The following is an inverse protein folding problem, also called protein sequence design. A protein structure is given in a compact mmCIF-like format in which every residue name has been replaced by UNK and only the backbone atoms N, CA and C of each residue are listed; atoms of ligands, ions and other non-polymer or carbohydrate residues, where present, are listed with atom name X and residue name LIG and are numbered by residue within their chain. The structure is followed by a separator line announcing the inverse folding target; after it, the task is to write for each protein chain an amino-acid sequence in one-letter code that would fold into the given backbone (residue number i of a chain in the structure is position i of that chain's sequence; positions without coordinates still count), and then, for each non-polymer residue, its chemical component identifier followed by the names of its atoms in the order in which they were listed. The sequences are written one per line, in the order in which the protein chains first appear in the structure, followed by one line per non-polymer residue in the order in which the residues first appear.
data_IF_081370636302
#
_entry.id   IF_081370636302
#
_cell.length_a   1.000
_cell.length_b   1.000
_cell.length_c   1.000
_cell.angle_alpha   90.00
_cell.angle_beta   90.00
_cell.angle_gamma   90.00
#
_symmetry.space_group_name_H-M   'P 1'
#
loop_
_entity.id
_entity.type
_entity.pdbx_description
1 polymer ?
#
# COMPACT_ATOMS: atom_id res chain seq x y z
N UNK A 1 -26.92 44.78 11.08
CA UNK A 1 -26.08 43.73 10.25
C UNK A 1 -25.41 44.27 9.02
N UNK A 2 -24.09 44.52 8.70
CA UNK A 2 -23.52 44.73 7.74
C UNK A 2 -22.90 43.64 6.68
N UNK A 3 -23.94 44.02 5.93
CA UNK A 3 -23.73 43.09 4.19
C UNK A 3 -22.75 42.78 4.00
N UNK A 4 -22.45 41.28 3.06
CA UNK A 4 -21.29 41.27 3.01
C UNK A 4 -20.35 42.02 1.63
N UNK A 5 -21.17 42.83 0.97
CA UNK A 5 -20.75 43.92 0.06
C UNK A 5 -20.08 44.58 0.59
N UNK A 6 -20.35 45.04 2.08
CA UNK A 6 -19.90 46.08 2.86
C UNK A 6 -18.37 45.54 3.30
N UNK A 7 -17.78 44.56 3.48
CA UNK A 7 -17.18 44.10 4.40
C UNK A 7 -15.53 44.59 2.96
N UNK A 8 -16.60 43.49 1.62
CA UNK A 8 -15.07 43.55 0.66
C UNK A 8 -15.17 44.81 -0.12
N UNK A 9 -16.01 45.77 -0.13
CA UNK A 9 -15.47 47.00 -0.44
C UNK A 9 -14.42 47.47 0.55
N UNK A 10 -14.51 47.34 2.11
CA UNK A 10 -13.17 47.28 2.63
C UNK A 10 -11.84 47.17 2.77
N UNK A 11 -11.83 45.75 2.17
CA UNK A 11 -10.66 45.20 2.32
C UNK A 11 -10.02 45.10 0.48
N UNK A 12 -10.91 46.17 -0.09
CA UNK A 12 -10.16 46.53 -1.35
C UNK A 12 -9.36 48.41 -1.04
N UNK A 13 -9.93 48.99 -0.27
CA UNK A 13 -9.23 50.63 -0.07
C UNK A 13 -8.26 50.18 0.87
N UNK A 14 -7.42 49.42 1.46
CA UNK A 14 -6.17 48.97 2.32
C UNK A 14 -5.06 48.44 1.50
N UNK A 15 -5.46 48.29 0.43
CA UNK A 15 -4.26 47.74 -0.24
C UNK A 15 -3.94 49.02 -1.42
N UNK A 16 -4.34 50.37 -1.14
CA UNK A 16 -3.72 51.25 -1.71
C UNK A 16 -3.40 52.89 -1.33
N UNK A 17 -2.62 52.06 0.29
CA UNK A 17 -2.01 53.13 0.37
C UNK A 17 -0.82 53.06 1.09
N UNK A 18 0.04 52.15 0.84
CA UNK A 18 1.47 52.13 1.06
C UNK A 18 2.70 52.76 0.15
N UNK A 19 2.80 53.67 0.20
CA UNK A 19 3.61 53.92 -0.80
C UNK A 19 5.04 53.17 -0.47
N UNK A 20 5.49 52.18 -1.18
CA UNK A 20 6.80 51.56 -1.42
C UNK A 20 7.90 52.60 -1.54
N UNK A 21 9.14 52.94 -0.59
CA UNK A 21 9.90 53.10 -0.75
C UNK A 21 11.06 52.38 -1.95
N UNK A 22 11.92 53.30 -2.50
CA UNK A 22 12.97 52.31 -3.50
C UNK A 22 13.63 51.38 -3.31
N UNK A 23 13.94 51.22 -2.30
CA UNK A 23 15.03 50.13 -1.48
C UNK A 23 13.96 48.30 -1.25
N UNK A 24 12.47 48.52 -1.78
CA UNK A 24 11.77 47.24 -1.48
C UNK A 24 11.76 46.68 -2.98
N UNK A 25 12.15 47.39 -4.45
CA UNK A 25 11.46 46.91 -5.57
C UNK A 25 12.85 45.57 -5.78
N UNK A 26 14.11 46.21 -5.52
CA UNK A 26 15.16 44.91 -5.39
C UNK A 26 15.02 44.02 -5.04
N UNK A 27 14.41 43.53 -3.70
CA UNK A 27 14.41 42.32 -3.25
C UNK A 27 12.54 41.44 -3.69
N UNK A 28 12.00 42.05 -4.72
CA UNK A 28 10.92 41.45 -5.76
C UNK A 28 11.90 41.10 -7.10
N UNK A 29 12.85 40.93 -7.83
CA UNK A 29 13.23 40.94 -8.64
C UNK A 29 14.05 39.32 -8.77
N UNK A 30 14.32 38.72 -7.46
CA UNK A 30 14.72 37.23 -6.82
C UNK A 30 14.64 36.26 -6.26
N UNK A 31 12.96 36.36 -6.78
CA UNK A 31 11.74 35.60 -6.66
C UNK A 31 11.29 35.10 -8.17
N UNK A 32 12.56 34.46 -9.19
CA UNK A 32 11.89 33.94 -9.91
C UNK A 32 11.23 32.51 -9.07
N UNK A 33 10.17 32.48 -9.31
CA UNK A 33 9.16 31.08 -9.74
C UNK A 33 10.15 30.13 -10.32
N UNK A 34 10.64 28.99 -9.97
CA UNK A 34 11.60 27.82 -10.88
C UNK A 34 10.25 27.61 -12.07
N UNK A 35 11.19 28.44 -12.79
CA UNK A 35 10.37 28.07 -14.67
C UNK A 35 10.06 26.70 -14.09
N UNK A 36 8.62 25.95 -14.69
CA UNK A 36 8.77 24.89 -14.96
C UNK A 36 8.76 24.84 -16.74
N UNK A 37 10.25 24.19 -16.72
CA UNK A 37 11.00 24.44 -18.29
C UNK A 37 10.09 23.38 -18.88
N UNK A 38 9.28 23.06 -19.24
CA UNK A 38 8.30 22.07 -20.10
C UNK A 38 9.20 21.86 -21.46
N UNK A 39 10.19 22.73 -21.74
CA UNK A 39 10.95 22.58 -23.09
C UNK A 39 12.13 21.22 -22.80
N UNK A 40 11.78 20.02 -22.10
CA UNK A 40 12.56 18.88 -22.37
C UNK A 40 11.96 18.88 -24.19
N UNK A 41 12.99 18.72 -24.89
CA UNK A 41 12.78 18.14 -26.27
C UNK A 41 12.08 16.41 -26.41
N UNK A 42 11.04 16.48 -26.66
CA UNK A 42 10.27 15.75 -26.93
C UNK A 42 10.73 14.16 -27.21
N UNK A 43 10.95 13.35 -27.04
CA UNK A 43 11.85 12.00 -27.67
C UNK A 43 10.82 11.29 -27.85
N UNK A 44 9.48 11.23 -28.14
CA UNK A 44 8.89 10.24 -28.39
C UNK A 44 7.72 10.59 -29.21
N UNK A 45 6.55 9.83 -29.80
CA UNK A 45 5.43 10.25 -30.45
C UNK A 45 4.06 10.84 -29.62
N UNK A 46 4.44 11.01 -28.33
CA UNK A 46 3.50 11.76 -27.69
C UNK A 46 2.32 11.05 -27.14
N UNK A 47 2.60 9.65 -27.07
CA UNK A 47 2.26 8.95 -26.88
C UNK A 47 2.14 7.86 -25.49
N UNK A 48 1.19 6.93 -24.83
CA UNK A 48 1.59 5.96 -23.79
C UNK A 48 1.80 4.89 -24.49
N UNK A 49 3.18 4.29 -23.85
CA UNK A 49 3.06 2.20 -24.86
C UNK A 49 3.41 2.08 -23.59
N UNK A 50 2.59 0.90 -23.89
CA UNK A 50 2.82 -0.51 -22.33
C UNK A 50 3.36 -1.11 -22.95
N UNK A 51 4.58 -2.43 -22.17
CA UNK A 51 5.06 -3.34 -22.44
C UNK A 51 4.87 -4.33 -20.78
N UNK A 52 4.85 -5.47 -21.18
CA UNK A 52 4.50 -6.30 -19.84
C UNK A 52 5.35 -7.63 -20.34
N UNK A 53 5.59 -8.71 -19.13
CA UNK A 53 5.80 -9.65 -19.31
C UNK A 53 6.01 -10.31 -18.61
N UNK A 54 5.85 -11.81 -18.05
CA UNK A 54 5.77 -12.46 -16.99
C UNK A 54 7.25 -12.52 -16.41
N UNK A 55 7.30 -12.55 -15.10
CA UNK A 55 8.16 -12.39 -13.77
C UNK A 55 7.88 -13.89 -13.28
N UNK A 56 9.04 -14.55 -12.33
CA UNK A 56 8.37 -15.55 -11.14
C UNK A 56 9.39 -14.75 -10.15
N UNK A 57 8.73 -14.78 -9.33
CA UNK A 57 9.03 -14.28 -7.52
C UNK A 57 9.85 -15.61 -7.26
N UNK A 58 10.53 -15.80 -6.68
CA UNK A 58 11.06 -16.74 -5.83
C UNK A 58 11.56 -16.14 -4.49
N UNK A 59 11.46 -17.03 -3.52
CA UNK A 59 11.14 -16.64 -2.00
C UNK A 59 12.50 -17.17 -1.66
N UNK A 60 13.00 -16.58 -0.41
CA UNK A 60 14.23 -17.17 0.21
C UNK A 60 14.06 -17.75 1.04
N UNK A 61 12.84 -18.30 1.57
CA UNK A 61 11.95 -19.75 2.41
C UNK A 61 11.16 -20.20 1.71
N UNK A 62 10.68 -21.45 2.04
CA UNK A 62 9.19 -22.01 1.80
C UNK A 62 8.21 -20.59 2.94
N UNK A 63 7.34 -19.98 2.07
CA UNK A 63 6.15 -19.52 2.84
C UNK A 63 5.02 -20.08 3.05
N UNK A 64 4.54 -20.64 4.35
CA UNK A 64 3.34 -21.45 4.70
C UNK A 64 2.30 -20.25 5.52
N UNK A 65 0.87 -20.36 5.27
CA UNK A 65 0.25 -19.58 5.90
C UNK A 65 -1.27 -20.49 5.77
N UNK A 66 -2.23 -20.26 6.55
CA UNK A 66 -3.39 -21.54 7.25
C UNK A 66 -3.54 -22.38 6.14
N UNK A 67 -3.48 -21.64 4.29
CA UNK A 67 -4.66 -23.09 3.51
C UNK A 67 -3.29 -23.63 2.57
N UNK A 68 -1.82 -22.67 2.48
CA UNK A 68 -0.95 -23.48 1.61
C UNK A 68 0.06 -23.05 1.98
N UNK A 69 1.04 -23.52 1.60
CA UNK A 69 2.81 -23.19 1.39
C UNK A 69 3.16 -23.00 -0.36
N UNK A 70 4.43 -22.12 -0.26
CA UNK A 70 4.77 -22.28 -1.77
C UNK A 70 6.31 -21.72 -1.60
N UNK A 71 7.15 -21.71 -2.61
CA UNK A 71 8.10 -21.36 -3.18
C UNK A 71 8.58 -20.16 -3.97
N UNK A 72 7.43 -19.95 -4.71
CA UNK A 72 7.52 -19.05 -5.52
C UNK A 72 5.63 -18.02 -6.03
N UNK A 73 6.08 -17.14 -6.17
CA UNK A 73 4.76 -15.92 -6.37
C UNK A 73 4.93 -15.96 -7.90
N UNK A 74 3.70 -16.35 -8.83
CA UNK A 74 3.47 -16.11 -10.36
C UNK A 74 3.55 -13.64 -10.12
N UNK A 75 4.16 -13.44 -11.12
CA UNK A 75 4.16 -12.21 -11.20
C UNK A 75 3.92 -11.62 -12.83
N UNK A 76 3.88 -10.68 -12.97
CA UNK A 76 3.69 -9.79 -14.34
C UNK A 76 4.17 -8.08 -14.15
N UNK A 77 5.70 -7.87 -14.79
CA UNK A 77 6.05 -6.85 -14.83
C UNK A 77 5.36 -5.80 -15.86
N UNK A 78 5.35 -4.67 -15.60
CA UNK A 78 4.95 -3.37 -16.66
C UNK A 78 5.11 -2.56 -16.63
N UNK A 79 6.00 -2.10 -17.74
CA UNK A 79 6.51 -0.44 -17.92
C UNK A 79 5.25 0.26 -19.01
N UNK A 80 5.36 1.65 -18.63
CA UNK A 80 4.62 2.60 -19.20
C UNK A 80 5.72 3.62 -19.82
N UNK A 81 5.59 3.66 -20.96
CA UNK A 81 6.89 4.46 -21.43
C UNK A 81 5.64 6.49 -22.01
N UNK A 82 6.42 7.11 -21.94
CA UNK A 82 5.93 8.29 -22.80
C UNK A 82 7.46 9.18 -22.85
N UNK A 83 7.47 9.97 -23.75
CA UNK A 83 8.29 10.96 -24.19
C UNK A 83 10.11 10.26 -23.26
N UNK A 84 10.13 9.00 -23.56
CA UNK A 84 11.58 8.32 -23.38
C UNK A 84 11.55 8.16 -21.49
N UNK A 85 10.50 8.66 -21.00
CA UNK A 85 10.61 8.24 -19.29
C UNK A 85 9.62 6.99 -18.98
N UNK A 86 10.16 5.94 -18.19
CA UNK A 86 9.80 4.56 -18.35
C UNK A 86 9.22 4.86 -16.96
N UNK A 87 7.60 4.27 -16.35
CA UNK A 87 7.04 4.18 -15.16
C UNK A 87 7.11 2.58 -15.10
N UNK A 88 7.99 2.32 -13.57
CA UNK A 88 7.60 0.65 -13.35
C UNK A 88 6.30 0.01 -12.70
N UNK A 89 5.76 -0.74 -13.12
CA UNK A 89 4.55 -1.63 -12.07
C UNK A 89 4.67 -2.91 -12.32
N UNK A 90 3.82 -4.00 -11.14
CA UNK A 90 3.91 -5.53 -11.38
C UNK A 90 2.58 -5.86 -10.75
N UNK A 91 1.94 -6.92 -11.44
CA UNK A 91 0.95 -7.50 -10.97
C UNK A 91 1.37 -9.15 -10.20
N UNK A 92 1.54 -8.81 -8.78
CA UNK A 92 1.98 -9.86 -8.15
C UNK A 92 0.19 -10.65 -7.96
N UNK A 93 0.50 -12.27 -8.25
CA UNK A 93 -0.72 -13.29 -8.18
C UNK A 93 -0.49 -13.94 -7.24
N UNK A 94 -0.84 -13.82 -5.82
CA UNK A 94 -0.88 -15.25 -4.84
C UNK A 94 -2.44 -15.98 -5.17
N UNK A 95 -2.78 -17.20 -5.04
CA UNK A 95 -3.45 -18.18 -5.34
C UNK A 95 -4.68 -17.54 -4.47
N UNK A 96 -5.03 -16.66 -3.80
CA UNK A 96 -6.60 -16.44 -2.81
C UNK A 96 -6.43 -15.13 -4.11
N UNK A 97 -6.30 -14.62 -5.03
CA UNK A 97 -6.39 -13.58 -6.12
C UNK A 97 -7.02 -14.37 -7.19
N UNK A 98 -7.41 -15.44 -7.55
CA UNK A 98 -7.85 -16.24 -8.37
C UNK A 98 -7.47 -15.87 -10.05
N UNK A 99 -6.22 -15.12 -9.72
CA UNK A 99 -5.54 -14.67 -10.57
C UNK A 99 -4.08 -15.86 -11.39
N UNK A 100 -3.85 -15.20 -12.30
CA UNK A 100 -2.86 -16.05 -13.44
C UNK A 100 -2.46 -15.10 -13.87
N UNK A 101 -1.24 -15.17 -14.78
CA UNK A 101 0.29 -14.73 -15.65
C UNK A 101 -0.99 -14.73 -16.68
N UNK A 102 -1.87 -15.98 -17.44
CA UNK A 102 -1.94 -16.08 -18.44
C UNK A 102 -3.62 -14.88 -18.47
N UNK A 103 -4.40 -15.40 -17.37
CA UNK A 103 -5.05 -14.02 -17.00
C UNK A 103 -4.98 -12.91 -17.19
N UNK A 104 -4.23 -12.27 -16.51
CA UNK A 104 -3.14 -10.79 -16.61
C UNK A 104 -2.59 -10.63 -17.80
N UNK A 105 -1.82 -11.38 -18.51
CA UNK A 105 -1.49 -10.84 -19.87
C UNK A 105 -2.60 -10.75 -20.49
N UNK A 106 -3.63 -11.34 -20.73
CA UNK A 106 -4.66 -11.27 -21.68
C UNK A 106 -5.18 -10.14 -21.13
N UNK A 107 -5.35 -9.66 -19.90
CA UNK A 107 -5.87 -8.60 -19.93
C UNK A 107 -5.13 -7.36 -20.04
N UNK A 108 -3.70 -7.15 -19.99
CA UNK A 108 -3.00 -5.97 -20.19
C UNK A 108 -2.97 -6.32 -21.83
N UNK A 109 -3.09 -6.91 -22.69
CA UNK A 109 -3.22 -7.32 -24.31
C UNK A 109 -4.44 -6.33 -25.04
N UNK A 110 -5.86 -6.09 -24.02
CA UNK A 110 -6.75 -5.26 -24.22
C UNK A 110 -6.71 -3.99 -24.07
N UNK A 111 -5.54 -3.51 -23.17
CA UNK A 111 -5.74 -2.32 -22.57
C UNK A 111 -4.82 -1.33 -23.82
N UNK A 112 -5.51 -0.28 -24.20
CA UNK A 112 -5.52 0.35 -25.30
C UNK A 112 -4.87 1.87 -24.59
N UNK A 113 -3.50 2.19 -24.27
CA UNK A 113 -2.91 3.49 -23.82
C UNK A 113 -2.64 4.40 -24.73
N UNK A 114 -2.25 4.29 -26.21
CA UNK A 114 -1.45 4.95 -26.82
C UNK A 114 -2.94 5.91 -27.38
N UNK A 115 -4.07 5.76 -27.45
CA UNK A 115 -5.13 6.75 -27.43
C UNK A 115 -4.89 7.75 -26.57
N UNK A 116 -4.35 7.77 -25.30
CA UNK A 116 -3.76 8.85 -24.51
C UNK A 116 -2.61 9.48 -24.66
N UNK A 117 -2.52 10.89 -25.06
CA UNK A 117 -1.41 11.71 -25.24
C UNK A 117 -1.14 12.70 -23.88
N UNK A 118 -1.80 12.41 -22.98
CA UNK A 118 -1.27 13.22 -21.67
C UNK A 118 -1.73 12.46 -20.84
N UNK A 119 -0.68 11.96 -19.71
CA UNK A 119 0.18 11.04 -18.79
C UNK A 119 -0.96 11.52 -17.44
N UNK A 120 -1.05 12.84 -17.67
CA UNK A 120 -1.07 13.56 -16.42
C UNK A 120 -2.84 13.18 -15.88
N UNK A 121 -3.75 12.82 -17.09
CA UNK A 121 -5.26 12.80 -17.14
C UNK A 121 -5.41 11.30 -16.27
N UNK A 122 -5.02 10.66 -15.50
CA UNK A 122 -4.91 9.96 -14.40
C UNK A 122 -6.15 9.42 -14.24
N UNK A 123 -7.14 9.83 -13.62
CA UNK A 123 -8.95 9.75 -13.58
C UNK A 123 -9.27 8.98 -14.69
N UNK A 124 -8.96 9.64 -16.13
CA UNK A 124 -9.48 9.16 -17.08
C UNK A 124 -9.17 8.09 -17.64
N UNK A 125 -7.56 7.68 -17.85
CA UNK A 125 -6.99 6.89 -18.23
C UNK A 125 -7.47 5.21 -16.93
N UNK A 126 -7.29 5.52 -15.53
CA UNK A 126 -7.60 4.61 -14.77
C UNK A 126 -9.03 3.94 -14.53
N UNK A 127 -10.14 4.88 -14.82
CA UNK A 127 -11.73 5.16 -15.32
C UNK A 127 -11.49 4.04 -16.38
N UNK A 128 -11.11 4.12 -17.87
CA UNK A 128 -10.72 3.24 -18.46
C UNK A 128 -10.17 2.11 -18.57
N UNK A 129 -9.12 1.95 -17.95
CA UNK A 129 -8.70 0.86 -17.30
C UNK A 129 -9.35 -0.45 -16.56
N UNK A 130 -10.22 0.11 -15.56
CA UNK A 130 -11.16 -0.29 -14.90
C UNK A 130 -12.44 -0.85 -15.56
N UNK A 131 -12.38 0.16 -16.65
CA UNK A 131 -14.26 -0.25 -17.25
C UNK A 131 -13.89 -1.47 -18.09
N UNK A 132 -12.61 -2.08 -18.59
CA UNK A 132 -12.66 -3.50 -19.71
C UNK A 132 -13.17 -4.26 -18.79
N UNK A 133 -12.88 -4.76 -17.34
CA UNK A 133 -13.23 -6.06 -16.63
C UNK A 133 -14.07 -5.38 -15.45
N UNK A 134 -14.83 -6.39 -14.84
CA UNK A 134 -15.26 -6.38 -13.50
C UNK A 134 -13.91 -7.12 -12.36
N UNK A 135 -13.18 -7.89 -13.03
CA UNK A 135 -11.98 -8.27 -11.97
C UNK A 135 -10.51 -7.83 -12.55
N UNK A 136 -9.87 -8.97 -12.50
CA UNK A 136 -8.20 -7.94 -13.29
C UNK A 136 -7.86 -7.31 -12.38
N UNK A 137 -7.91 -7.69 -10.81
CA UNK A 137 -7.28 -6.34 -9.80
C UNK A 137 -5.99 -5.91 -9.37
N UNK A 138 -4.66 -7.20 -10.07
CA UNK A 138 -3.53 -7.01 -9.88
C UNK A 138 -2.77 -6.93 -11.21
N UNK A 139 -3.87 -6.73 -12.25
CA UNK A 139 -3.46 -7.00 -13.68
C UNK A 139 -3.58 -4.41 -13.61
N UNK A 140 -4.78 -4.31 -13.22
CA UNK A 140 -4.76 -2.87 -13.18
C UNK A 140 -4.39 -2.36 -12.31
N UNK A 141 -3.78 -2.85 -10.87
CA UNK A 141 -2.61 -1.97 -10.06
C UNK A 141 -1.41 -2.19 -10.97
N UNK A 142 -1.20 -2.74 -11.79
CA UNK A 142 0.20 -2.65 -11.83
C UNK A 142 -0.01 -1.55 -13.58
N UNK A 143 -0.95 -1.39 -13.78
CA UNK A 143 -0.72 -0.69 -15.14
C UNK A 143 -1.35 1.30 -13.91
N UNK A 144 -2.38 1.07 -12.94
CA UNK A 144 -2.36 2.14 -11.96
C UNK A 144 -0.64 2.29 -11.50
N UNK A 145 0.30 1.17 -10.92
CA UNK A 145 1.69 1.63 -10.25
C UNK A 145 2.63 2.36 -11.33
N UNK A 146 2.21 1.62 -12.74
CA UNK A 146 3.05 2.07 -13.30
C UNK A 146 3.23 3.51 -13.98
N UNK A 147 1.73 3.96 -14.19
CA UNK A 147 1.31 5.17 -14.35
C UNK A 147 1.74 6.31 -13.45
N UNK A 148 1.53 5.64 -12.21
CA UNK A 148 1.84 7.04 -11.19
C UNK A 148 3.35 6.83 -11.00
N UNK A 149 4.17 6.13 -11.19
CA UNK A 149 5.76 6.26 -11.04
C UNK A 149 6.24 6.72 -12.10
N UNK A 150 5.28 7.23 -13.23
CA UNK A 150 5.78 7.87 -14.83
C UNK A 150 5.37 9.05 -14.39
N UNK A 151 4.19 9.73 -13.90
CA UNK A 151 3.68 10.80 -13.18
C UNK A 151 4.55 11.68 -12.70
N UNK A 152 4.84 10.72 -11.59
CA UNK A 152 5.93 11.50 -10.51
C UNK A 152 6.94 11.60 -11.47
N UNK A 153 7.52 10.76 -11.81
CA UNK A 153 9.12 11.04 -12.62
C UNK A 153 8.68 12.17 -13.55
N UNK A 154 7.83 12.54 -13.86
CA UNK A 154 7.35 13.72 -15.25
C UNK A 154 7.07 15.31 -14.16
N UNK A 155 6.69 14.65 -13.07
CA UNK A 155 6.37 15.83 -11.90
C UNK A 155 8.01 16.26 -11.36
N UNK A 156 8.61 15.47 -11.26
CA UNK A 156 10.28 15.24 -10.85
C UNK A 156 9.78 15.42 -9.02
N UNK A 157 8.79 14.48 -8.68
CA UNK A 157 8.69 14.33 -7.32
C UNK A 157 8.01 12.68 -6.81
N UNK A 158 8.25 12.84 -5.87
CA UNK A 158 7.88 11.47 -5.21
C UNK A 158 6.41 11.41 -4.57
N UNK A 159 5.32 10.30 -4.84
CA UNK A 159 4.26 10.29 -4.21
C UNK A 159 3.83 10.55 -2.86
N UNK A 160 3.98 10.71 -2.08
CA UNK A 160 4.08 11.16 -0.81
C UNK A 160 4.43 12.20 -0.29
N UNK A 161 5.12 12.68 -1.26
CA UNK A 161 5.25 14.54 -1.28
C UNK A 161 4.01 14.96 -2.15
N UNK A 162 3.51 14.78 -3.42
CA UNK A 162 2.48 15.00 -3.46
C UNK A 162 0.81 15.10 -3.57
N UNK A 163 0.92 14.00 -2.61
CA UNK A 163 0.03 14.39 -1.32
C UNK A 163 0.15 15.05 -0.37
N UNK A 164 1.11 15.67 -0.02
CA UNK A 164 1.49 16.28 1.03
C UNK A 164 1.53 15.92 2.34
N UNK A 165 2.37 14.27 2.32
CA UNK A 165 2.09 13.38 3.52
C UNK A 165 3.74 13.87 4.03
N UNK A 166 4.35 13.71 5.24
CA UNK A 166 5.81 13.62 6.02
C UNK A 166 5.95 12.30 6.07
N UNK A 167 7.35 11.87 5.33
CA UNK A 167 7.82 11.13 5.48
C UNK A 167 7.86 9.96 6.72
N UNK A 168 8.32 10.94 7.91
CA UNK A 168 8.70 10.69 9.11
C UNK A 168 7.74 9.95 9.79
N UNK A 169 6.20 10.11 9.73
CA UNK A 169 5.03 9.75 10.01
C UNK A 169 5.05 8.23 9.53
N UNK A 170 5.56 7.54 8.92
CA UNK A 170 5.56 6.09 8.14
C UNK A 170 5.56 5.35 9.48
N UNK A 171 4.86 4.41 10.21
CA UNK A 171 4.86 3.77 11.29
C UNK A 171 6.25 2.71 10.43
N UNK A 172 6.42 1.44 11.80
CA UNK A 172 7.07 0.55 10.90
C UNK A 172 6.55 -0.34 10.33
N UNK A 173 7.52 -0.81 9.44
CA UNK A 173 6.94 -2.20 8.82
C UNK A 173 7.11 -3.73 9.91
N UNK A 174 5.98 -4.53 9.79
CA UNK A 174 6.02 -5.71 10.75
C UNK A 174 6.98 -6.72 9.57
N UNK A 175 7.54 -7.68 10.05
CA UNK A 175 8.50 -8.93 9.41
C UNK A 175 7.84 -10.34 10.02
N UNK A 176 7.09 -10.92 8.60
CA UNK A 176 6.30 -11.91 8.29
C UNK A 176 6.95 -13.13 8.77
N UNK A 177 6.23 -14.08 10.33
CA UNK A 177 6.69 -15.39 10.14
C UNK A 177 5.72 -15.96 10.07
N UNK A 178 5.81 -16.68 9.15
CA UNK A 178 5.23 -18.03 8.36
C UNK A 178 4.95 -19.22 9.89
N UNK A 179 4.02 -20.24 8.96
CA UNK A 179 3.42 -21.35 10.13
C UNK A 179 4.44 -22.38 10.03
N UNK A 180 5.50 -22.75 11.00
CA UNK A 180 6.61 -23.77 10.83
C UNK A 180 6.40 -24.28 12.44
N UNK A 181 7.37 -25.26 12.54
CA UNK A 181 7.94 -25.83 13.36
C UNK A 181 8.35 -25.06 14.46
N UNK A 182 8.07 -25.44 15.68
CA UNK A 182 9.16 -24.35 16.74
C UNK A 182 10.51 -23.98 16.78
N UNK A 183 11.26 -24.99 16.27
CA UNK A 183 12.61 -24.67 16.18
C UNK A 183 12.90 -23.38 14.94
N UNK A 184 12.26 -23.81 13.95
CA UNK A 184 11.80 -22.84 12.73
C UNK A 184 11.88 -21.65 12.75
N UNK A 185 10.41 -21.49 13.66
CA UNK A 185 9.98 -20.35 14.24
C UNK A 185 11.03 -19.28 14.94
N UNK A 186 11.62 -20.17 15.89
CA UNK A 186 12.58 -19.62 17.22
C UNK A 186 13.79 -19.15 16.54
N UNK A 187 14.24 -19.51 15.36
CA UNK A 187 15.89 -19.71 14.07
C UNK A 187 15.02 -18.03 13.70
N UNK A 188 13.88 -18.18 13.10
CA UNK A 188 13.71 -16.88 12.47
C UNK A 188 13.50 -15.97 13.33
N UNK A 189 12.89 -16.44 14.31
CA UNK A 189 12.54 -14.66 15.58
C UNK A 189 13.91 -14.30 15.64
N UNK A 190 14.74 -15.13 16.03
CA UNK A 190 16.18 -14.65 16.54
C UNK A 190 16.90 -13.59 15.09
N UNK A 191 16.79 -14.14 13.90
CA UNK A 191 17.25 -13.06 12.92
C UNK A 191 16.34 -11.97 12.91
N UNK A 192 15.50 -11.66 13.19
CA UNK A 192 14.79 -10.69 12.63
C UNK A 192 13.87 -10.20 14.02
N UNK A 193 14.68 -10.31 15.20
CA UNK A 193 14.07 -9.68 16.72
C UNK A 193 15.07 -8.33 16.27
N UNK A 194 16.51 -7.96 16.37
CA UNK A 194 17.22 -7.06 16.19
C UNK A 194 16.85 -5.87 15.27
N UNK A 195 16.21 -6.66 13.99
CA UNK A 195 16.07 -5.93 12.81
C UNK A 195 14.71 -4.94 12.56
N UNK A 196 13.89 -5.45 13.78
CA UNK A 196 12.34 -5.05 13.25
C UNK A 196 11.71 -4.93 14.88
N UNK A 197 10.77 -3.30 14.54
CA UNK A 197 10.30 -3.14 15.32
C UNK A 197 8.68 -3.80 16.51
N UNK A 198 8.28 -4.33 15.25
CA UNK A 198 6.93 -5.01 15.11
C UNK A 198 7.17 -6.52 14.03
N UNK A 199 6.22 -7.67 14.78
CA UNK A 199 6.32 -8.84 13.53
C UNK A 199 5.35 -8.86 13.42
N UNK A 200 4.68 -9.93 12.29
CA UNK A 200 3.64 -10.31 11.81
C UNK A 200 3.24 -11.87 12.13
N UNK A 201 2.64 -12.51 12.53
CA UNK A 201 2.56 -13.65 12.92
C UNK A 201 1.71 -14.50 12.34
N UNK A 202 1.25 -15.66 11.24
CA UNK A 202 0.18 -16.29 10.82
C UNK A 202 -0.12 -17.22 11.59
N UNK A 203 -0.81 -17.14 11.53
CA UNK A 203 -1.78 -18.45 12.68
C UNK A 203 -3.26 -18.90 12.02
N UNK A 204 -3.88 -19.34 12.68
CA UNK A 204 -5.43 -19.89 12.21
C UNK A 204 -5.17 -21.93 12.08
N UNK A 205 -4.21 -22.27 12.71
CA UNK A 205 -3.93 -23.61 13.19
C UNK A 205 -4.00 -24.15 14.54
N UNK A 206 -4.27 -25.38 15.13
CA UNK A 206 -4.38 -25.59 16.05
C UNK A 206 -2.89 -25.70 16.91
N UNK A 207 -1.95 -24.96 16.56
CA UNK A 207 -0.55 -24.86 17.25
C UNK A 207 -0.45 -23.59 17.04
N UNK A 208 -1.26 -22.89 17.53
CA UNK A 208 -1.29 -21.13 17.30
C UNK A 208 -0.91 -20.86 18.75
N UNK A 209 -0.94 -21.38 19.77
CA UNK A 209 -0.47 -21.38 21.15
C UNK A 209 1.03 -21.46 20.91
N UNK A 210 1.11 -22.44 20.86
CA UNK A 210 2.61 -22.88 20.57
C UNK A 210 3.79 -21.91 19.52
N UNK A 211 2.98 -21.42 18.64
CA UNK A 211 3.71 -20.65 18.01
C UNK A 211 4.09 -19.28 18.66
N UNK A 212 2.87 -18.40 19.45
CA UNK A 212 3.25 -17.21 19.98
C UNK A 212 4.28 -17.85 21.15
N UNK A 213 4.06 -18.97 21.75
CA UNK A 213 5.01 -18.81 23.07
C UNK A 213 6.36 -19.63 22.65
N UNK A 214 6.07 -19.85 21.38
CA UNK A 214 7.78 -19.92 21.05
C UNK A 214 8.38 -18.59 20.41
N UNK A 215 7.82 -17.75 19.74
CA UNK A 215 8.17 -16.56 19.66
C UNK A 215 8.61 -15.90 21.07
N UNK A 216 7.85 -15.77 22.02
CA UNK A 216 7.84 -15.34 23.14
C UNK A 216 9.09 -15.61 24.62
N UNK A 217 9.57 -16.93 23.77
CA UNK A 217 10.64 -17.07 24.47
C UNK A 217 11.91 -16.44 23.70
N UNK A 218 11.59 -15.76 22.50
CA UNK A 218 12.50 -15.26 22.04
C UNK A 218 12.55 -13.71 22.07
N UNK A 219 11.63 -13.28 22.06
CA UNK A 219 11.18 -11.37 22.29
C UNK A 219 10.16 -10.81 22.75
N UNK A 220 10.58 -9.85 23.40
CA UNK A 220 8.63 -9.29 23.57
C UNK A 220 8.27 -7.58 23.11
N UNK A 221 9.08 -8.42 21.22
CA UNK A 221 8.54 -7.05 20.95
C UNK A 221 6.59 -7.39 20.39
N UNK A 222 6.38 -6.04 19.87
CA UNK A 222 4.86 -6.34 19.42
C UNK A 222 4.59 -7.26 18.43
N UNK A 223 3.71 -7.96 18.55
CA UNK A 223 3.27 -8.71 17.82
C UNK A 223 1.84 -8.41 16.83
N UNK A 224 1.72 -8.46 15.46
CA UNK A 224 0.46 -8.17 15.12
C UNK A 224 0.21 -9.92 14.37
N UNK A 225 -0.69 -10.43 14.53
CA UNK A 225 -1.12 -11.86 13.97
C UNK A 225 -2.25 -11.70 13.23
N UNK A 226 -1.81 -12.39 12.40
CA UNK A 226 -3.10 -12.83 11.35
C UNK A 226 -3.59 -14.56 10.97
N UNK A 227 -4.83 -14.62 10.96
CA UNK A 227 -5.52 -15.58 10.95
C UNK A 227 -5.44 -16.03 9.95
N UNK A 228 -5.75 -15.24 8.57
CA UNK A 228 -5.93 -15.76 7.57
C UNK A 228 -7.42 -16.32 7.57
N UNK A 229 -8.38 -16.26 7.89
CA UNK A 229 -9.46 -16.97 8.02
C UNK A 229 -10.20 -18.05 8.87
N UNK A 230 -8.95 -18.35 10.06
CA UNK A 230 -8.47 -19.63 10.45
C UNK A 230 -9.59 -20.21 11.48
N UNK A 231 -10.42 -18.96 11.97
CA UNK A 231 -11.04 -19.62 13.33
C UNK A 231 -12.55 -19.45 12.79
N UNK A 232 -13.59 -20.87 12.93
CA UNK A 232 -14.94 -20.64 12.66
C UNK A 232 -15.73 -20.62 13.60
N UNK A 233 -15.72 -21.15 15.05
CA UNK A 233 -16.42 -20.48 16.03
C UNK A 233 -15.75 -19.35 16.84
N UNK A 234 -17.04 -18.05 16.74
CA UNK A 234 -16.86 -16.87 17.35
C UNK A 234 -16.91 -16.76 19.05
N UNK A 235 -16.73 -17.75 19.87
CA UNK A 235 -16.65 -18.05 21.29
C UNK A 235 -15.13 -18.51 20.98
N UNK A 236 -14.61 -19.70 20.60
CA UNK A 236 -13.21 -19.83 20.44
C UNK A 236 -12.33 -18.37 19.71
N UNK A 237 -12.66 -17.74 18.85
CA UNK A 237 -12.17 -16.41 18.32
C UNK A 237 -12.02 -15.54 19.86
N UNK A 238 -12.77 -15.05 20.43
CA UNK A 238 -12.92 -14.36 21.40
C UNK A 238 -12.29 -14.58 22.34
N UNK A 239 -12.10 -16.07 22.98
CA UNK A 239 -11.21 -16.46 24.03
C UNK A 239 -9.78 -16.41 23.90
N UNK A 240 -9.49 -16.67 22.31
CA UNK A 240 -8.04 -16.33 21.75
C UNK A 240 -7.61 -15.19 21.33
N UNK A 241 -8.28 -14.20 21.02
CA UNK A 241 -7.93 -13.07 21.18
C UNK A 241 -8.01 -12.30 22.76
N UNK A 242 -9.12 -12.95 23.89
CA UNK A 242 -8.17 -12.36 25.31
C UNK A 242 -6.84 -12.78 25.48
N UNK A 243 -6.39 -13.89 25.50
CA UNK A 243 -5.33 -15.05 25.71
C UNK A 243 -4.17 -13.98 24.92
N UNK A 244 -4.00 -13.95 23.86
CA UNK A 244 -3.67 -12.99 22.61
C UNK A 244 -3.53 -11.78 22.61
N UNK A 245 -3.95 -10.84 23.77
CA UNK A 245 -3.49 -9.58 24.40
C UNK A 245 -2.94 -10.10 25.66
N UNK A 246 -3.27 -11.08 26.20
CA UNK A 246 -2.14 -10.99 27.72
C UNK A 246 -0.72 -11.57 26.95
N UNK A 247 -0.60 -11.88 25.17
CA UNK A 247 0.95 -12.33 25.26
C UNK A 247 1.33 -10.87 24.30
N UNK A 248 0.63 -9.60 25.01
CA UNK A 248 1.21 -8.30 24.18
C UNK A 248 0.90 -8.56 22.44
N UNK A 249 0.12 -8.93 22.41
CA UNK A 249 -0.31 -9.06 20.88
C UNK A 249 -1.17 -7.21 20.54
N UNK A 250 -0.79 -6.69 19.72
CA UNK A 250 -1.19 -5.54 19.50
C UNK A 250 -2.55 -5.42 18.27
N UNK A 251 -2.50 -6.53 17.54
CA UNK A 251 -3.93 -6.17 16.73
C UNK A 251 -4.32 -8.21 16.25
N UNK A 252 -5.51 -7.97 15.69
CA UNK A 252 -5.63 -9.66 14.90
C UNK A 252 -6.13 -9.16 13.65
N UNK A 253 -5.95 -9.91 12.33
CA UNK A 253 -6.09 -9.64 11.01
C UNK A 253 -6.98 -10.94 11.06
N UNK A 254 -7.98 -10.71 9.86
CA UNK A 254 -8.98 -11.92 9.16
C UNK A 254 -8.89 -12.85 10.29
N UNK A 255 -9.75 -12.72 11.46
CA UNK A 255 -10.20 -14.17 12.46
C UNK A 255 -11.08 -15.10 11.77
N UNK A 256 -11.62 -14.92 11.29
CA UNK A 256 -13.24 -15.41 10.97
C UNK A 256 -12.75 -15.06 9.33
N UNK A 257 -13.68 -16.83 8.60
CA UNK A 257 -14.04 -16.29 6.95
C UNK A 257 -15.01 -14.97 6.57
N UNK A 258 -14.60 -14.04 5.59
CA UNK A 258 -15.36 -13.05 4.92
C UNK A 258 -16.51 -13.20 4.98
N UNK A 259 -17.24 -14.39 4.89
CA UNK A 259 -18.81 -14.47 4.87
C UNK A 259 -19.47 -14.84 6.34
N UNK A 260 -18.54 -14.74 7.23
CA UNK A 260 -19.19 -14.35 8.50
C UNK A 260 -19.14 -12.95 9.48
N UNK A 261 -19.48 -12.28 8.24
CA UNK A 261 -19.76 -10.66 9.25
C UNK A 261 -20.81 -10.47 10.25
N UNK A 262 -21.39 -11.28 10.40
CA UNK A 262 -22.28 -10.98 11.73
C UNK A 262 -21.33 -11.72 12.93
N UNK A 263 -20.88 -12.69 12.98
CA UNK A 263 -20.06 -13.15 14.32
C UNK A 263 -18.65 -12.69 14.09
N UNK A 264 -18.24 -12.19 13.06
CA UNK A 264 -17.04 -11.66 13.59
C UNK A 264 -17.73 -9.86 13.85
N UNK A 265 -18.06 -8.95 13.64
CA UNK A 265 -18.83 -8.01 14.36
C UNK A 265 -19.28 -8.55 15.95
N UNK A 266 -19.74 -9.62 16.14
CA UNK A 266 -20.08 -9.94 17.63
C UNK A 266 -18.56 -10.30 18.42
N UNK A 267 -17.88 -10.58 17.47
CA UNK A 267 -16.12 -10.86 18.32
C UNK A 267 -15.85 -8.96 18.49
N UNK A 268 -16.08 -8.40 17.54
CA UNK A 268 -15.01 -6.97 17.44
C UNK A 268 -15.39 -6.56 18.05
N UNK A 269 -17.24 -6.40 18.33
CA UNK A 269 -17.46 -5.24 19.99
C UNK A 269 -17.10 -5.88 21.03
N UNK A 270 -16.90 -7.03 21.43
CA UNK A 270 -16.05 -7.62 22.44
C UNK A 270 -14.68 -7.66 22.49
N UNK A 271 -13.67 -7.56 21.48
CA UNK A 271 -12.56 -7.60 21.30
C UNK A 271 -11.72 -6.53 22.28
N UNK A 272 -11.03 -7.04 22.78
CA UNK A 272 -9.57 -6.35 23.60
C UNK A 272 -8.71 -5.95 22.40
N UNK A 273 -8.95 -6.36 21.39
CA UNK A 273 -7.74 -5.51 20.52
C UNK A 273 -8.84 -5.39 18.95
N UNK A 274 -8.07 -4.04 18.42
CA UNK A 274 -8.31 -4.30 17.12
C UNK A 274 -8.51 -5.26 16.12
N UNK A 275 -9.50 -5.57 15.26
CA UNK A 275 -9.78 -6.67 14.58
C UNK A 275 -9.79 -5.73 13.00
N UNK A 276 -8.61 -6.15 12.18
CA UNK A 276 -8.67 -5.85 10.86
C UNK A 276 -9.12 -6.57 10.13
N UNK A 277 -9.91 -6.22 8.77
CA UNK A 277 -10.36 -7.30 7.49
C UNK A 277 -9.17 -6.64 6.63
N UNK A 278 -8.54 -7.93 6.31
CA UNK A 278 -7.81 -8.25 4.98
C UNK A 278 -9.03 -8.78 3.84
N UNK A 279 -9.27 -10.18 3.92
CA UNK A 279 -9.84 -10.94 2.51
C UNK A 279 -11.33 -10.36 2.27
N UNK A 280 -11.94 -10.25 3.86
CA UNK A 280 -13.27 -9.52 3.56
C UNK A 280 -13.39 -7.96 2.92
N UNK A 281 -12.31 -7.16 2.81
CA UNK A 281 -12.12 -6.28 1.78
C UNK A 281 -10.89 -6.36 0.57
N UNK A 282 -11.59 -5.64 -0.43
CA UNK A 282 -10.23 -6.04 -1.71
C UNK A 282 -11.32 -4.33 -2.62
N UNK A 283 -11.98 -4.04 -2.38
CA UNK A 283 -12.52 -2.30 -2.93
C UNK A 283 -12.71 -1.18 -2.14
N UNK A 284 -12.84 -0.27 -2.49
CA UNK A 284 -13.11 0.84 -1.99
C UNK A 284 -14.66 0.77 -1.71
N UNK A 285 -15.63 0.25 -2.20
CA UNK A 285 -16.83 -0.10 -2.41
C UNK A 285 -17.41 -0.89 -1.23
N UNK A 286 -16.29 -1.94 -0.80
CA UNK A 286 -16.80 -3.02 -0.12
C UNK A 286 -16.69 -2.38 1.76
N UNK A 287 -16.24 -1.35 1.88
CA UNK A 287 -16.22 -0.89 3.18
C UNK A 287 -17.31 -0.93 3.64
N UNK A 288 -18.16 0.33 2.98
CA UNK A 288 -19.66 -0.21 3.47
C UNK A 288 -20.00 -1.52 4.26
N UNK A 289 -20.06 -3.05 3.84
CA UNK A 289 -20.71 -3.90 4.12
C UNK A 289 -20.28 -4.07 5.49
N UNK A 290 -19.05 -3.73 5.66
CA UNK A 290 -18.10 -4.35 6.92
C UNK A 290 -17.99 -3.64 8.07
N UNK A 291 -18.98 -2.37 7.88
CA UNK A 291 -18.75 -1.41 8.86
C UNK A 291 -19.77 -1.95 10.44
N UNK A 292 -18.81 -1.74 11.25
CA UNK A 292 -19.39 -2.40 12.63
C UNK A 292 -18.73 -3.61 12.72
N UNK A 293 -18.18 -4.39 11.61
CA UNK A 293 -17.83 -6.12 11.87
C UNK A 293 -16.31 -5.85 12.39
N UNK A 294 -15.53 -5.05 11.79
CA UNK A 294 -14.10 -4.28 12.18
C UNK A 294 -13.86 -3.46 12.49
N UNK A 295 -12.40 -3.25 12.94
CA UNK A 295 -11.93 -1.83 13.97
C UNK A 295 -11.35 -1.14 12.77
N UNK A 296 -10.90 -1.76 11.76
CA UNK A 296 -9.39 -1.37 10.46
C UNK A 296 -9.92 -1.84 9.19
N UNK A 297 -9.04 -1.80 8.65
CA UNK A 297 -8.91 -2.43 7.14
C UNK A 297 -7.24 -2.49 6.73
N UNK A 298 -7.46 -3.72 6.13
CA UNK A 298 -6.02 -4.19 5.26
C UNK A 298 -5.58 -3.48 3.99
N UNK A 299 -5.56 -2.40 3.49
CA UNK A 299 -5.38 -2.50 1.92
C UNK A 299 -4.23 -2.86 1.69
N UNK A 300 -4.34 -3.31 0.15
CA UNK A 300 -3.54 -4.12 -0.86
C UNK A 300 -3.68 -3.56 -2.14
N UNK A 301 -2.18 -3.25 -2.74
CA UNK A 301 -2.44 -2.41 -4.06
C UNK A 301 -3.14 -3.59 -5.38
N UNK A 302 -2.74 -4.54 -5.15
CA UNK A 302 -3.31 -5.85 -6.13
C UNK A 302 -4.63 -5.97 -5.79
N UNK A 303 -5.32 -5.79 -4.30
CA UNK A 303 -6.82 -5.98 -4.27
C UNK A 303 -7.79 -4.76 -4.46
N UNK A 304 -7.16 -3.92 -4.65
CA UNK A 304 -7.59 -2.77 -4.92
C UNK A 304 -7.43 -2.08 -6.39
N UNK A 305 -6.74 -2.36 -7.06
CA UNK A 305 -6.40 -2.29 -8.34
C UNK A 305 -5.31 -0.97 -8.39
N UNK A 306 -4.69 -0.71 -7.08
CA UNK A 306 -3.52 0.19 -7.59
C UNK A 306 -3.27 1.80 -6.15
N UNK A 307 -2.73 2.16 -6.15
CA UNK A 307 -2.74 3.34 -5.53
C UNK A 307 -3.79 4.53 -5.38
N UNK A 308 -4.36 4.93 -6.73
CA UNK A 308 -5.31 5.54 -7.25
C UNK A 308 -6.78 5.06 -6.21
N UNK A 309 -7.01 4.14 -5.83
CA UNK A 309 -8.06 3.57 -5.29
C UNK A 309 -7.69 3.28 -3.95
N UNK A 310 -6.31 2.87 -3.49
CA UNK A 310 -5.88 2.95 -2.17
C UNK A 310 -6.05 4.43 -0.77
N UNK A 311 -6.13 5.43 -2.02
CA UNK A 311 -5.86 6.74 -1.50
C UNK A 311 -7.16 6.85 -1.33
N UNK A 312 -8.15 7.06 -2.11
CA UNK A 312 -9.55 7.23 -1.87
C UNK A 312 -10.00 6.01 -0.62
N UNK A 313 -9.48 4.83 -0.77
CA UNK A 313 -9.83 4.07 0.85
C UNK A 313 -9.50 4.40 2.14
N UNK A 314 -8.52 4.85 1.82
CA UNK A 314 -6.93 6.09 2.83
C UNK A 314 -8.35 6.74 3.35
N UNK A 315 -8.43 7.62 2.45
CA UNK A 315 -9.18 8.92 3.08
C UNK A 315 -10.87 8.38 3.65
N UNK A 316 -11.68 8.00 2.98
CA UNK A 316 -12.54 7.00 3.03
C UNK A 316 -13.13 6.29 4.65
N UNK A 317 -11.92 5.32 5.05
CA UNK A 317 -12.15 4.75 6.29
C UNK A 317 -11.75 5.75 6.99
N UNK A 318 -10.44 6.76 7.05
CA UNK A 318 -10.83 7.93 8.26
C UNK A 318 -11.38 8.60 8.60
N UNK A 319 -13.03 9.57 7.36
CA UNK A 319 -14.16 9.53 7.47
C UNK A 319 -14.81 9.18 8.18
N UNK A 320 -14.51 7.58 8.24
CA UNK A 320 -15.48 6.63 9.13
C UNK A 320 -15.10 6.19 10.50
N UNK A 321 -13.74 6.63 11.30
CA UNK A 321 -13.23 6.16 11.91
C UNK A 321 -12.35 4.77 12.39
N UNK A 322 -12.13 4.21 10.87
CA UNK A 322 -11.74 2.98 11.21
C UNK A 322 -10.07 3.18 10.91
N UNK A 323 -9.52 2.41 11.52
CA UNK A 323 -7.66 2.29 11.23
C UNK A 323 -7.69 1.88 10.05
N UNK A 324 -6.61 2.14 9.44
CA UNK A 324 -6.31 2.01 8.20
C UNK A 324 -4.67 0.74 8.41
N UNK A 325 -4.42 0.16 8.16
CA UNK A 325 -3.08 -0.67 7.67
C UNK A 325 -2.69 -1.10 5.78
N UNK A 326 -1.93 -0.29 5.89
CA UNK A 326 -1.19 -0.82 4.24
C UNK A 326 -0.45 -2.24 4.27
N UNK A 327 -0.55 -3.10 3.28
CA UNK A 327 -0.07 -4.47 3.33
C UNK A 327 0.19 -4.61 1.86
N UNK A 328 0.94 -5.84 1.68
CA UNK A 328 1.48 -6.52 0.18
C UNK A 328 1.09 -7.46 0.10
N UNK A 329 1.64 -8.04 -1.08
CA UNK A 329 1.33 -9.57 -1.41
C UNK A 329 2.87 -9.90 -1.45
N UNK A 330 3.52 -10.53 -1.67
CA UNK A 330 5.01 -11.48 -1.81
C UNK A 330 5.35 -10.36 -3.46
N UNK A 331 6.24 -9.53 -3.32
CA UNK A 331 6.40 -8.24 -4.59
C UNK A 331 7.52 -8.09 -4.73
N UNK A 332 8.16 -7.53 -5.26
CA UNK A 332 9.65 -6.74 -5.79
C UNK A 332 8.98 -5.57 -4.99
N UNK A 333 10.15 -4.65 -4.84
CA UNK A 333 10.53 -3.06 -4.48
C UNK A 333 9.81 -2.33 -5.18
N UNK A 334 9.27 -2.53 -6.41
CA UNK A 334 8.28 -1.67 -7.09
C UNK A 334 6.73 -1.89 -6.43
N UNK A 335 6.12 -2.58 -6.47
CA UNK A 335 4.62 -2.55 -5.57
C UNK A 335 4.86 -2.44 -4.46
N UNK A 336 5.62 -2.47 -3.28
CA UNK A 336 5.76 -2.24 -2.16
C UNK A 336 6.57 -0.81 -2.11
N UNK A 337 7.33 -0.27 -3.05
CA UNK A 337 7.45 1.03 -2.67
C UNK A 337 6.36 1.83 -3.22
N UNK A 338 5.44 1.62 -4.50
CA UNK A 338 3.95 2.04 -4.45
C UNK A 338 3.32 2.10 -3.19
N UNK A 339 2.98 0.78 -2.36
CA UNK A 339 2.19 0.78 -1.18
C UNK A 339 2.97 1.89 -0.44
N UNK A 340 4.28 1.78 0.21
CA UNK A 340 4.95 3.00 1.00
C UNK A 340 4.91 4.43 0.62
N UNK A 341 4.67 4.60 -0.08
CA UNK A 341 3.96 6.65 -0.78
C UNK A 341 2.64 6.80 0.16
N UNK A 342 2.31 5.42 0.21
CA UNK A 342 0.56 6.12 1.28
C UNK A 342 1.24 5.67 3.04
N UNK A 343 2.11 5.10 3.15
CA UNK A 343 2.46 4.68 4.68
C UNK A 343 2.59 5.60 5.48
N UNK A 344 2.94 7.12 5.37
CA UNK A 344 2.29 8.25 6.38
C UNK A 344 1.30 8.82 6.72
N UNK A 345 0.10 8.36 5.73
CA UNK A 345 -1.19 8.54 6.44
C UNK A 345 -1.96 7.46 6.43
N UNK A 346 -1.72 6.39 7.29
CA UNK A 346 -1.48 5.04 7.92
C UNK A 346 -1.10 4.56 9.15
N UNK A 347 -2.13 3.92 9.85
CA UNK A 347 -1.45 3.31 11.28
C UNK A 347 -0.69 2.11 11.13
N UNK A 348 -0.56 1.57 10.60
CA UNK A 348 0.42 0.16 10.40
C UNK A 348 0.72 -0.28 9.57
N UNK A 349 2.05 -0.58 8.73
CA UNK A 349 2.25 -1.40 7.85
C UNK A 349 3.45 -2.38 7.65
N UNK A 350 2.54 -3.13 6.85
CA UNK A 350 3.04 -4.95 6.43
C UNK A 350 3.36 -4.70 5.03
N UNK A 351 4.81 -3.98 4.91
CA UNK A 351 5.29 -3.96 3.76
C UNK A 351 6.93 -4.61 3.95
N UNK A 352 6.92 -5.78 3.62
CA UNK A 352 8.23 -6.65 3.76
C UNK A 352 8.22 -7.96 2.64
N UNK A 353 7.13 -7.46 1.74
CA UNK A 353 7.77 -8.59 0.42
C UNK A 353 8.24 -8.92 -0.18
N UNK A 354 8.89 -7.71 -0.27
CA UNK A 354 10.24 -7.61 -1.00
C UNK A 354 11.18 -8.18 -0.26
N UNK A 355 11.68 -8.26 0.73
CA UNK A 355 12.35 -9.05 2.11
C UNK A 355 12.22 -10.54 1.97
N UNK A 356 10.98 -10.69 1.01
CA UNK A 356 10.95 -12.31 1.50
C UNK A 356 11.19 -13.02 -0.30
N UNK A 357 12.13 -12.41 -0.71
CA UNK A 357 12.11 -12.58 -2.14
C UNK A 357 13.85 -13.15 -2.46
N UNK A 358 14.43 -13.22 -3.40
CA UNK A 358 16.04 -13.40 -3.87
C UNK A 358 16.51 -12.89 -5.15
N UNK A 359 15.17 -12.65 -5.94
CA UNK A 359 15.25 -11.95 -7.09
C UNK A 359 14.47 -10.24 -7.51
N UNK A 360 14.73 -9.40 -6.39
CA UNK A 360 14.15 -8.47 -6.52
C UNK A 360 15.17 -7.61 -7.48
N UNK A 361 14.19 -7.47 -8.45
CA UNK A 361 14.64 -6.22 -9.49
C UNK A 361 15.20 -5.17 -9.55
N UNK A 362 14.53 -4.47 -8.40
CA UNK A 362 13.97 -2.78 -8.46
C UNK A 362 14.86 -2.96 -7.03
N UNK A 363 15.80 -1.03 -6.65
CA UNK A 363 15.76 -0.62 -5.80
C UNK A 363 15.15 0.09 -5.89
N UNK A 364 14.63 0.44 -4.34
CA UNK A 364 13.09 1.22 -3.86
C UNK A 364 13.15 1.32 -2.42
N UNK A 365 12.55 1.68 -1.73
CA UNK A 365 11.95 1.98 -0.48
C UNK A 365 12.87 0.83 0.41
N UNK A 366 13.47 1.21 1.81
CA UNK A 366 14.41 0.79 2.64
C UNK A 366 13.82 0.51 3.83
N UNK A 367 13.96 -0.65 4.94
CA UNK A 367 13.40 -0.70 5.90
C UNK A 367 15.36 -0.82 6.88
N UNK A 368 14.51 0.08 7.93
CA UNK A 368 16.13 0.40 8.40
C UNK A 368 15.77 0.20 10.22
N UNK A 369 16.34 -0.61 10.92
CA UNK A 369 15.83 -0.59 11.99
C UNK A 369 13.71 -0.94 12.29
N UNK A 370 13.41 -1.84 11.21
CA UNK A 370 12.43 -1.89 11.07
C UNK A 370 10.97 -0.46 10.46
N UNK A 371 11.71 0.72 10.37
CA UNK A 371 11.16 2.01 9.53
C UNK A 371 11.46 1.91 8.24
N UNK A 372 10.47 2.06 8.13
CA UNK A 372 9.95 2.74 6.61
C UNK A 372 10.85 3.61 6.12
N UNK A 373 11.56 3.78 5.67
CA UNK A 373 12.41 4.68 4.60
C UNK A 373 11.99 5.44 3.06
N UNK A 374 11.17 6.45 2.87
CA UNK A 374 10.84 6.24 1.81
C UNK A 374 12.00 7.03 1.00
N UNK A 375 12.90 6.91 0.15
CA UNK A 375 13.61 7.53 -1.24
C UNK A 375 12.94 9.15 -1.54
N UNK A 376 13.53 9.90 -1.80
CA UNK A 376 13.24 11.65 -2.49
C UNK A 376 13.05 10.91 -3.80
N UNK A 377 13.63 10.05 -4.53
CA UNK A 377 13.73 9.66 -5.77
C UNK A 377 11.80 9.81 -6.51
N UNK A 378 11.77 10.83 -7.40
CA UNK A 378 10.73 11.02 -7.94
C UNK A 378 10.14 9.69 -8.48
N UNK A 379 8.20 9.25 -8.79
CA UNK A 379 7.38 8.34 -8.95
C UNK A 379 7.54 7.84 -7.73
N UNK A 380 7.21 6.31 -7.50
CA UNK A 380 6.99 5.90 -6.66
C UNK A 380 8.47 5.48 -5.63
N UNK A 381 9.81 5.92 -6.34
CA UNK A 381 10.92 6.08 -5.78
C UNK A 381 11.81 4.93 -5.88
N UNK A 382 11.36 4.07 -7.06
CA UNK A 382 12.64 2.87 -7.95
C UNK A 382 13.07 3.40 -9.10
N UNK A 383 14.41 2.54 -8.84
CA UNK A 383 15.61 2.32 -9.78
C UNK A 383 15.20 0.55 -10.32
N UNK A 384 15.75 0.20 -11.55
CA UNK A 384 16.06 -0.91 -12.19
C UNK A 384 17.93 -0.88 -11.34
N UNK A 385 17.79 -2.58 -10.96
CA UNK A 385 19.08 -2.68 -10.44
C UNK A 385 20.08 -3.35 -11.76
#
# INVERSE_FOLDING_TARGET
MSSRRDFLKKATLAVAGAALTTSSAKAIESLTMPSFNINRKRKGDGRLHLRFFPYELKLQHVFTVATYSRTTTPDVQVELTYEGITGYGEASMPQYLGQSVESVTRFLSKVNLEQFTDPFRVEDILTYVDSLSPGDSAAKAAIDIALHDLVGKLLGAPWYKIWGLTASKAPSTTYTIGIDTAEVVKEKTRECADRFNILKVKLGRDNDKEMINTIRSVTNLPIAVDINQGWTDKQHALDMIFWLKEQGIVMVEQPMPKEMIDETAWVTERSPLPVFADEAIQRLKDIKAIEGAYSGINIKLMKCTGMREAWKMVNYARARNLKVMIGCMTETSCAVSAAAQLSPAVDFADLDGNLLISNDRFNGMKVVKGKITLPDTPGIGVTLK
#
